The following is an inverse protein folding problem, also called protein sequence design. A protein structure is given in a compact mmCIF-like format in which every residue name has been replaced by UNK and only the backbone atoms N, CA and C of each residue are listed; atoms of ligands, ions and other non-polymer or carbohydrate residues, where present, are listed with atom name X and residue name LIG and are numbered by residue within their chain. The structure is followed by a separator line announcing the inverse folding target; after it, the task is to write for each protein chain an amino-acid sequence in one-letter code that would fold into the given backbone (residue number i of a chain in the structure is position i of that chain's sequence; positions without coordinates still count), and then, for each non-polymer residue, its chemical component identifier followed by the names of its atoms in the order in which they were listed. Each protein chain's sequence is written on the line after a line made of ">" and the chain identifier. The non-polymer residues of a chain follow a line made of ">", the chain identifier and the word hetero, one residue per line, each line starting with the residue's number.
data_IF_509121855298
#
_entry.id   IF_509121855298
#
_cell.length_a   1.000
_cell.length_b   1.000
_cell.length_c   1.000
_cell.angle_alpha   90.00
_cell.angle_beta   90.00
_cell.angle_gamma   90.00
#
_symmetry.space_group_name_H-M   'P 1'
#
loop_
_entity.id
_entity.type
_entity.pdbx_description
1 polymer ?
#
# COMPACT_ATOMS: atom_id res chain seq x y z
N UNK A 1 -20.66 0.62 5.85
CA UNK A 1 -19.31 1.09 4.62
C UNK A 1 -18.87 2.24 5.48
N UNK A 2 -17.65 2.09 5.14
CA UNK A 2 -16.92 3.66 5.36
C UNK A 2 -16.99 4.15 4.20
N UNK A 3 -16.88 3.74 2.94
CA UNK A 3 -17.21 4.31 1.44
C UNK A 3 -17.47 2.82 0.67
N UNK A 4 -18.33 3.51 -0.38
CA UNK A 4 -18.91 2.31 -1.35
C UNK A 4 -17.76 2.56 -2.31
N UNK A 5 -18.21 1.45 -3.67
CA UNK A 5 -17.79 1.27 -4.75
C UNK A 5 -18.07 2.54 -5.86
N UNK A 6 -19.46 3.07 -5.57
CA UNK A 6 -19.92 4.08 -5.97
C UNK A 6 -19.70 5.38 -5.52
N UNK A 7 -19.27 5.73 -4.12
CA UNK A 7 -18.69 7.22 -3.82
C UNK A 7 -17.48 7.72 -4.20
N UNK A 8 -16.18 6.00 -4.03
CA UNK A 8 -14.94 5.77 -3.97
C UNK A 8 -14.85 6.50 -5.71
N UNK A 9 -15.62 6.11 -6.49
CA UNK A 9 -15.06 5.95 -7.96
C UNK A 9 -15.24 7.34 -8.34
N UNK A 10 -16.40 7.64 -7.85
CA UNK A 10 -16.67 9.41 -7.75
C UNK A 10 -15.70 10.65 -7.37
N UNK A 11 -14.55 9.33 -6.46
CA UNK A 11 -14.06 10.99 -5.97
C UNK A 11 -12.36 10.39 -6.43
N UNK A 12 -12.58 9.19 -6.80
CA UNK A 12 -11.18 9.25 -8.32
C UNK A 12 -11.46 10.02 -9.63
N UNK A 13 -12.56 9.94 -9.85
CA UNK A 13 -12.87 10.72 -11.56
C UNK A 13 -12.84 12.42 -10.99
N UNK A 14 -13.00 12.51 -9.90
CA UNK A 14 -13.02 14.10 -8.62
C UNK A 14 -11.57 14.39 -8.82
N UNK A 15 -11.13 13.55 -8.40
CA UNK A 15 -9.02 13.46 -8.66
C UNK A 15 -8.65 13.70 -9.79
N UNK A 16 -9.45 13.46 -11.07
CA UNK A 16 -8.53 13.25 -12.29
C UNK A 16 -8.00 11.69 -12.94
N UNK A 17 -8.36 10.98 -11.61
CA UNK A 17 -8.42 9.14 -11.62
C UNK A 17 -9.32 8.53 -12.43
N UNK A 18 -9.03 8.02 -13.93
CA UNK A 18 -9.66 7.36 -14.82
C UNK A 18 -9.83 5.75 -14.71
N UNK A 19 -8.86 5.28 -13.74
CA UNK A 19 -8.64 3.62 -13.33
C UNK A 19 -8.20 3.74 -12.11
N UNK A 20 -9.04 2.66 -11.43
CA UNK A 20 -8.95 2.25 -10.15
C UNK A 20 -8.23 0.55 -9.68
N UNK A 21 -7.83 0.00 -9.20
CA UNK A 21 -7.17 -0.92 -8.42
C UNK A 21 -7.46 -1.47 -7.13
N UNK A 22 -8.58 -2.01 -6.92
CA UNK A 22 -9.37 -2.05 -5.53
C UNK A 22 -8.27 -2.96 -4.66
N UNK A 23 -8.29 -3.04 -3.61
CA UNK A 23 -7.45 -4.35 -2.49
C UNK A 23 -8.52 -5.41 -1.52
N UNK A 24 -8.13 -6.63 -2.12
CA UNK A 24 -8.75 -7.38 -1.09
C UNK A 24 -9.64 -7.47 -0.09
N UNK A 25 -8.38 -6.28 1.14
CA UNK A 25 -8.92 -6.36 2.48
C UNK A 25 -10.36 -5.88 2.79
N UNK A 26 -11.28 -6.40 2.03
CA UNK A 26 -12.87 -5.97 2.13
C UNK A 26 -13.63 -6.47 3.47
N UNK A 27 -15.08 -6.85 3.56
CA UNK A 27 -15.72 -7.52 4.69
C UNK A 27 -16.82 -8.19 3.46
N UNK A 28 -17.02 -9.30 3.66
CA UNK A 28 -15.66 -10.13 3.52
C UNK A 28 -14.45 -9.68 2.72
N UNK A 29 -13.45 -10.74 3.04
CA UNK A 29 -12.27 -10.52 2.10
C UNK A 29 -12.26 -11.22 0.37
N UNK A 30 -12.00 -10.40 -0.06
CA UNK A 30 -11.72 -11.32 -1.54
C UNK A 30 -10.27 -11.98 -1.81
N UNK A 31 -10.52 -13.53 -1.25
CA UNK A 31 -9.70 -14.31 -1.09
C UNK A 31 -9.99 -15.83 -2.17
N UNK A 32 -11.13 -15.43 -2.60
CA UNK A 32 -11.46 -16.67 -3.02
C UNK A 32 -12.69 -16.18 -4.29
N UNK A 33 -12.72 -17.55 -5.39
CA UNK A 33 -13.47 -16.87 -6.37
C UNK A 33 -14.85 -16.43 -6.15
N UNK A 34 -15.71 -16.89 -5.53
CA UNK A 34 -16.92 -16.55 -4.84
C UNK A 34 -17.02 -14.88 -4.45
N UNK A 35 -16.15 -14.68 -3.78
CA UNK A 35 -15.91 -13.22 -3.35
C UNK A 35 -15.49 -12.39 -4.34
N UNK A 36 -14.75 -13.25 -5.24
CA UNK A 36 -14.37 -12.48 -6.37
C UNK A 36 -15.19 -11.74 -7.43
N UNK A 37 -16.10 -13.03 -7.87
CA UNK A 37 -17.48 -12.67 -8.59
C UNK A 37 -18.22 -11.93 -7.72
N UNK A 38 -18.87 -12.13 -6.54
CA UNK A 38 -19.58 -11.07 -6.05
C UNK A 38 -19.28 -9.48 -6.24
N UNK A 39 -17.51 -9.25 -5.69
CA UNK A 39 -16.98 -7.68 -5.86
C UNK A 39 -17.20 -7.13 -7.53
N UNK A 40 -16.99 -8.49 -8.70
CA UNK A 40 -17.34 -7.99 -9.85
C UNK A 40 -19.27 -6.94 -10.41
N UNK A 41 -19.77 -8.22 -9.46
CA UNK A 41 -21.19 -7.93 -9.31
C UNK A 41 -21.45 -6.56 -8.93
N UNK A 42 -20.89 -6.32 -7.73
CA UNK A 42 -21.14 -4.99 -7.13
C UNK A 42 -20.47 -4.16 -7.88
N UNK A 43 -19.61 -3.83 -8.47
CA UNK A 43 -19.38 -3.19 -9.05
C UNK A 43 -19.67 -2.74 -10.88
N UNK A 44 -20.59 -3.69 -11.03
CA UNK A 44 -21.03 -3.20 -12.49
C UNK A 44 -22.40 -2.06 -12.82
N UNK A 45 -22.10 -1.16 -13.29
CA UNK A 45 -23.30 -0.29 -13.62
C UNK A 45 -23.12 0.73 -12.11
N UNK A 46 -21.96 0.85 -11.25
CA UNK A 46 -21.95 1.20 -10.17
C UNK A 46 -20.65 1.80 -10.41
N UNK A 47 -19.70 1.98 -10.76
CA UNK A 47 -18.21 2.44 -11.03
C UNK A 47 -18.33 3.73 -12.08
N UNK A 48 -17.43 4.86 -11.67
CA UNK A 48 -17.83 5.71 -12.72
C UNK A 48 -15.80 5.60 -13.61
N UNK A 49 -15.36 4.87 -12.92
CA UNK A 49 -13.97 5.11 -13.89
C UNK A 49 -13.75 3.50 -14.20
N UNK A 50 -13.08 3.35 -14.71
CA UNK A 50 -12.38 1.84 -15.34
C UNK A 50 -11.79 1.44 -14.21
N UNK A 51 -12.08 0.07 -13.77
CA UNK A 51 -11.62 -0.78 -12.65
C UNK A 51 -11.26 -1.58 -12.52
N UNK A 52 -10.25 -2.85 -11.89
CA UNK A 52 -10.06 -3.93 -11.54
C UNK A 52 -9.60 -4.57 -10.35
N UNK A 53 -9.63 -5.97 -9.87
CA UNK A 53 -9.29 -5.68 -8.69
C UNK A 53 -8.32 -6.95 -7.92
N UNK A 54 -7.72 -6.62 -6.88
CA UNK A 54 -6.39 -7.26 -6.42
C UNK A 54 -7.47 -8.86 -5.97
N UNK A 55 -7.03 -10.43 -5.85
CA UNK A 55 -7.44 -11.01 -5.80
C UNK A 55 -5.86 -11.42 -4.32
N UNK A 56 -6.91 -11.37 -2.72
CA UNK A 56 -6.18 -11.67 -2.05
C UNK A 56 -5.46 -13.05 -1.69
N UNK A 57 -4.04 -13.26 -1.13
CA UNK A 57 -3.60 -13.93 -1.03
C UNK A 57 -3.40 -14.27 0.54
N UNK A 58 -3.51 -15.95 0.58
CA UNK A 58 -3.82 -16.27 1.85
C UNK A 58 -2.57 -17.78 2.06
N UNK A 59 -2.30 -17.87 3.20
CA UNK A 59 -1.35 -19.37 3.29
C UNK A 59 -2.17 -20.48 3.03
N UNK A 60 -3.72 -20.78 2.79
CA UNK A 60 -4.74 -21.83 2.13
C UNK A 60 -4.50 -21.58 0.90
N UNK A 61 -5.09 -20.74 0.10
CA UNK A 61 -4.90 -20.36 -1.17
C UNK A 61 -3.85 -20.06 -2.28
N UNK A 62 -2.95 -20.73 -1.79
CA UNK A 62 -1.48 -20.02 -2.20
C UNK A 62 -1.56 -20.64 -3.52
N UNK A 63 -1.81 -22.23 -3.21
CA UNK A 63 -2.08 -23.22 -4.73
C UNK A 63 -2.99 -22.44 -6.11
N UNK A 64 -4.08 -22.06 -5.54
CA UNK A 64 -5.33 -22.01 -6.82
C UNK A 64 -4.24 -20.61 -7.41
N UNK A 65 -3.50 -19.56 -6.60
CA UNK A 65 -3.05 -18.54 -7.65
C UNK A 65 -2.65 -18.61 -9.14
N UNK A 66 -1.97 -19.74 -9.19
CA UNK A 66 -1.63 -19.85 -11.04
C UNK A 66 -2.92 -20.20 -11.98
N UNK A 67 -4.57 -20.28 -10.94
CA UNK A 67 -5.65 -20.22 -11.69
C UNK A 67 -6.37 -19.31 -12.08
N UNK A 68 -5.47 -17.89 -11.89
CA UNK A 68 -6.32 -16.14 -11.77
C UNK A 68 -5.36 -15.62 -13.64
N UNK A 69 -4.31 -16.45 -14.01
CA UNK A 69 -3.53 -15.88 -15.14
C UNK A 69 -4.87 -15.60 -15.99
N UNK A 70 -5.96 -15.43 -16.46
CA UNK A 70 -6.61 -15.30 -17.18
C UNK A 70 -7.78 -14.53 -16.39
N UNK A 71 -8.21 -14.77 -15.37
CA UNK A 71 -9.14 -14.17 -15.27
C UNK A 71 -9.36 -12.85 -15.15
N UNK A 72 -10.52 -12.30 -15.72
CA UNK A 72 -10.89 -11.21 -15.59
C UNK A 72 -11.15 -10.23 -14.63
N UNK A 73 -11.08 -8.92 -14.94
CA UNK A 73 -10.96 -8.13 -13.97
C UNK A 73 -10.30 -7.90 -12.99
N UNK A 74 -9.12 -9.20 -12.82
CA UNK A 74 -8.37 -9.66 -12.05
C UNK A 74 -6.93 -8.67 -12.56
N UNK A 75 -6.19 -7.81 -11.77
CA UNK A 75 -5.72 -6.84 -11.74
C UNK A 75 -3.88 -7.73 -11.16
N UNK A 76 -4.22 -8.50 -10.48
CA UNK A 76 -2.79 -8.86 -9.75
C UNK A 76 -3.01 -9.78 -8.42
N UNK A 77 -2.63 -9.62 -7.76
CA UNK A 77 -2.16 -10.75 -6.04
C UNK A 77 -1.68 -9.40 -5.60
N UNK A 78 -2.89 -9.56 -3.92
CA UNK A 78 -2.16 -8.99 -3.08
C UNK A 78 -1.65 -9.59 -2.23
N UNK A 79 -0.80 -9.39 -1.26
CA UNK A 79 0.04 -10.22 -0.10
C UNK A 79 0.24 -9.02 0.69
N UNK A 80 0.01 -9.69 2.13
CA UNK A 80 0.19 -8.79 3.44
C UNK A 80 1.16 -9.35 4.27
N UNK A 81 2.60 -9.21 4.09
CA UNK A 81 3.48 -9.66 4.78
C UNK A 81 3.54 -9.32 5.67
N UNK A 82 2.96 -7.90 6.41
CA UNK A 82 3.04 -7.74 8.06
C UNK A 82 2.08 -7.45 8.10
N UNK A 83 1.23 -7.05 9.70
CA UNK A 83 -0.35 -6.62 9.97
C UNK A 83 -1.05 -5.31 9.49
N UNK A 84 -1.69 -4.93 8.92
CA UNK A 84 -2.23 -3.98 8.49
C UNK A 84 -3.65 -3.95 8.93
N UNK A 85 -4.83 -3.76 7.83
CA UNK A 85 -6.00 -3.35 8.29
C UNK A 85 -6.73 -5.04 7.30
N UNK A 86 -7.34 -5.94 7.91
CA UNK A 86 -7.81 -6.59 7.43
C UNK A 86 -7.32 -8.30 7.85
N UNK A 87 -8.00 -9.14 7.34
CA UNK A 87 -7.17 -10.41 8.06
C UNK A 87 -6.24 -11.27 7.16
N UNK A 88 -5.58 -10.73 6.11
CA UNK A 88 -5.08 -11.19 4.76
C UNK A 88 -3.58 -11.23 4.99
N UNK A 89 -2.98 -11.70 6.22
CA UNK A 89 -2.14 -12.37 7.11
C UNK A 89 -0.89 -13.01 6.02
N UNK A 90 -0.12 -13.19 5.77
CA UNK A 90 0.71 -14.11 5.24
C UNK A 90 2.23 -13.98 5.71
N UNK A 91 2.38 -14.12 6.48
CA UNK A 91 3.88 -13.40 7.23
C UNK A 91 5.16 -14.49 7.72
N UNK A 92 4.75 -15.92 7.25
CA UNK A 92 6.06 -16.79 7.36
C UNK A 92 6.15 -17.25 5.74
N UNK A 93 7.49 -16.97 6.11
CA UNK A 93 8.60 -17.00 4.77
C UNK A 93 8.11 -18.17 3.69
N UNK A 94 7.92 -19.64 3.90
CA UNK A 94 7.24 -20.57 3.88
C UNK A 94 5.92 -20.52 2.87
N UNK A 95 5.17 -19.96 3.49
CA UNK A 95 3.94 -18.99 2.87
C UNK A 95 4.05 -18.60 1.90
N UNK A 96 4.40 -17.46 1.83
CA UNK A 96 5.10 -16.44 1.11
C UNK A 96 5.76 -16.86 0.01
N UNK A 97 6.71 -17.86 -0.08
CA UNK A 97 7.69 -18.73 -0.89
C UNK A 97 6.19 -19.26 -1.88
N UNK A 98 5.36 -19.85 -1.11
CA UNK A 98 4.54 -20.89 -1.73
C UNK A 98 3.27 -19.87 -2.87
N UNK A 99 2.79 -18.83 -1.79
CA UNK A 99 2.38 -17.72 -2.96
C UNK A 99 3.46 -16.91 -3.97
N UNK A 100 4.86 -16.92 -4.02
CA UNK A 100 5.55 -16.90 -5.14
C UNK A 100 5.54 -17.89 -6.65
N UNK A 101 5.96 -18.61 -5.60
CA UNK A 101 5.67 -20.32 -6.69
C UNK A 101 5.19 -20.15 -7.27
N UNK A 102 3.29 -20.12 -6.78
CA UNK A 102 2.42 -20.38 -7.16
C UNK A 102 1.53 -19.29 -8.42
N UNK A 103 1.90 -17.96 -8.07
CA UNK A 103 1.51 -16.82 -8.39
C UNK A 103 1.59 -16.61 -10.32
N UNK A 104 0.27 -15.98 -10.99
CA UNK A 104 0.03 -15.84 -12.38
C UNK A 104 0.21 -14.65 -12.82
N UNK A 105 0.21 -13.64 -12.01
CA UNK A 105 -0.02 -12.17 -11.97
C UNK A 105 1.28 -11.94 -11.04
N UNK A 106 0.77 -10.54 -11.35
CA UNK A 106 1.98 -9.36 -10.02
C UNK A 106 1.79 -9.56 -8.94
N UNK A 107 2.41 -9.78 -7.75
CA UNK A 107 2.42 -9.90 -6.65
C UNK A 107 2.47 -8.44 -6.01
N UNK A 108 1.33 -7.83 -5.72
CA UNK A 108 1.39 -6.72 -4.87
C UNK A 108 1.61 -6.98 -3.39
N UNK A 109 2.94 -5.89 -3.10
CA UNK A 109 3.21 -6.47 -1.25
C UNK A 109 2.60 -5.30 -0.85
N UNK A 110 2.13 -5.63 0.49
CA UNK A 110 2.17 -4.59 2.35
C UNK A 110 3.81 -4.95 2.70
N UNK A 111 4.62 -4.44 2.65
CA UNK A 111 6.25 -5.04 2.96
C UNK A 111 6.00 -3.96 4.46
N UNK A 112 5.71 -5.40 5.40
CA UNK A 112 6.08 -5.12 6.75
C UNK A 112 6.92 -6.01 7.17
N UNK A 113 7.51 -6.51 8.46
CA UNK A 113 8.00 -7.70 8.87
C UNK A 113 7.27 -7.48 9.90
N UNK A 114 6.70 -8.94 10.10
CA UNK A 114 5.56 -9.33 11.29
C UNK A 114 6.06 -9.52 12.60
N UNK A 115 7.34 -10.45 11.80
CA UNK A 115 8.59 -10.95 13.55
C UNK A 115 9.01 -9.44 13.94
N UNK A 116 9.38 -8.59 13.44
CA UNK A 116 9.85 -7.39 14.19
C UNK A 116 8.43 -6.77 14.31
N UNK A 117 7.30 -6.71 13.92
CA UNK A 117 6.10 -5.56 14.53
C UNK A 117 5.57 -6.32 15.78
N UNK A 118 6.01 -7.75 15.83
CA UNK A 118 5.34 -8.27 17.32
C UNK A 118 6.31 -8.35 18.21
N UNK A 119 7.81 -8.25 18.12
CA UNK A 119 9.15 -7.65 18.97
C UNK A 119 8.84 -6.09 19.40
N UNK A 120 8.11 -4.98 18.27
CA UNK A 120 8.02 -4.18 18.69
C UNK A 120 7.10 -3.43 19.05
N UNK A 121 5.86 -4.28 19.15
CA UNK A 121 4.63 -3.88 19.95
C UNK A 121 4.41 -3.21 21.20
N UNK A 122 5.95 -3.80 22.07
CA UNK A 122 6.10 -3.27 23.51
C UNK A 122 6.23 -1.79 23.25
N UNK A 123 6.74 -1.18 22.12
CA UNK A 123 7.27 0.08 22.12
C UNK A 123 5.90 1.10 21.55
N UNK A 124 4.54 0.57 21.60
CA UNK A 124 2.74 1.41 21.88
C UNK A 124 3.08 2.11 22.68
N UNK A 125 2.77 3.36 22.53
CA UNK A 125 2.19 4.18 23.76
C UNK A 125 1.02 4.55 23.67
N UNK A 126 -0.13 4.32 24.73
CA UNK A 126 -1.22 4.65 24.54
C UNK A 126 -0.91 6.08 24.77
N UNK A 127 -2.25 6.74 23.57
CA UNK A 127 -2.21 8.24 23.78
C UNK A 127 -1.23 8.86 22.89
N UNK A 128 -0.02 8.14 22.44
CA UNK A 128 0.83 9.01 22.08
C UNK A 128 1.29 8.55 20.57
N UNK A 129 0.53 9.29 19.67
CA UNK A 129 0.74 8.34 17.73
C UNK A 129 2.26 8.48 17.51
N UNK A 130 2.97 9.89 18.35
CA UNK A 130 5.01 9.60 17.40
C UNK A 130 5.23 8.53 17.92
N UNK A 131 4.50 7.36 18.66
CA UNK A 131 4.86 6.38 18.97
C UNK A 131 4.70 5.24 17.33
N UNK A 132 3.59 5.48 17.00
CA UNK A 132 3.60 4.59 15.54
C UNK A 132 4.56 4.52 14.15
N UNK A 133 5.41 5.60 14.16
CA UNK A 133 6.61 5.15 13.35
C UNK A 133 7.81 4.48 14.30
N UNK A 134 7.93 4.58 15.45
CA UNK A 134 8.88 3.56 15.99
C UNK A 134 8.56 2.45 16.07
N UNK A 135 7.33 1.84 16.92
CA UNK A 135 7.31 0.29 16.59
C UNK A 135 6.91 -0.25 15.09
N UNK A 136 6.52 0.28 14.22
CA UNK A 136 6.60 0.15 12.84
C UNK A 136 7.95 0.71 12.00
N UNK A 137 8.66 0.19 12.68
CA UNK A 137 10.23 1.31 12.47
C UNK A 137 10.73 0.96 10.62
N UNK A 138 11.83 1.71 10.33
CA UNK A 138 12.32 1.51 9.39
C UNK A 138 12.83 0.08 9.10
N UNK A 139 13.44 -0.54 9.77
CA UNK A 139 14.16 -1.98 9.75
C UNK A 139 13.23 -3.05 9.58
N UNK A 140 11.99 -2.66 10.00
CA UNK A 140 10.53 -3.74 9.81
C UNK A 140 10.23 -3.43 8.02
N UNK A 141 10.16 -2.37 7.51
CA UNK A 141 9.93 -1.93 6.07
C UNK A 141 10.97 -2.77 5.41
N UNK A 142 12.14 -2.36 6.01
CA UNK A 142 13.51 -2.77 4.62
C UNK A 142 13.58 -4.61 5.05
N UNK A 143 13.65 -5.12 6.05
CA UNK A 143 13.68 -6.42 6.20
C UNK A 143 12.57 -7.23 5.32
N UNK A 144 11.36 -6.81 5.96
CA UNK A 144 10.42 -7.24 4.83
C UNK A 144 10.47 -7.26 3.16
N UNK A 145 10.92 -6.14 2.88
CA UNK A 145 11.34 -5.19 1.17
C UNK A 145 12.13 -6.47 0.83
N UNK A 146 13.85 -6.76 1.45
CA UNK A 146 14.47 -7.46 1.16
C UNK A 146 14.13 -9.21 0.98
N UNK A 147 13.30 -9.49 1.68
CA UNK A 147 13.01 -11.19 1.82
C UNK A 147 11.73 -11.19 0.75
N UNK A 148 11.48 -10.19 0.70
CA UNK A 148 9.74 -10.12 -0.72
C UNK A 148 11.15 -9.93 -2.10
N UNK A 149 11.77 -9.01 -2.22
CA UNK A 149 12.30 -9.41 -3.44
C UNK A 149 13.28 -10.63 -3.93
N UNK A 150 14.29 -11.07 -2.89
CA UNK A 150 14.73 -12.25 -2.71
C UNK A 150 14.28 -13.32 -3.24
N UNK A 151 12.62 -13.33 -2.86
CA UNK A 151 11.41 -15.01 -3.05
C UNK A 151 11.33 -14.71 -4.59
N UNK A 152 10.81 -13.25 -4.82
CA UNK A 152 10.49 -12.87 -6.46
C UNK A 152 11.28 -13.29 -7.66
N UNK A 153 12.70 -12.99 -6.73
CA UNK A 153 14.18 -12.96 -7.88
C UNK A 153 14.30 -14.91 -8.40
N UNK A 154 13.94 -15.59 -6.69
CA UNK A 154 14.06 -16.88 -6.99
C UNK A 154 13.12 -17.60 -7.95
N UNK A 155 11.89 -17.01 -7.85
CA UNK A 155 11.08 -17.80 -8.58
C UNK A 155 10.84 -16.97 -9.93
N UNK A 156 11.80 -15.91 -10.17
CA UNK A 156 11.35 -14.75 -11.72
C UNK A 156 9.88 -14.30 -11.85
N UNK A 157 9.23 -13.87 -10.64
CA UNK A 157 7.79 -13.73 -10.79
C UNK A 157 8.29 -11.79 -10.45
N UNK A 158 6.70 -11.76 -10.57
CA UNK A 158 6.57 -9.93 -10.85
C UNK A 158 6.17 -9.59 -9.54
N UNK A 159 7.14 -8.59 -8.77
CA UNK A 159 6.54 -8.12 -7.68
C UNK A 159 6.35 -6.93 -7.54
N UNK A 160 5.16 -5.98 -6.75
CA UNK A 160 5.19 -4.73 -6.98
C UNK A 160 5.40 -4.57 -5.35
N UNK A 161 6.42 -3.24 -5.02
CA UNK A 161 6.02 -2.91 -3.05
C UNK A 161 5.22 -1.95 -3.54
N UNK A 162 4.41 -1.77 -2.61
CA UNK A 162 3.29 -0.51 -2.42
C UNK A 162 4.08 0.08 -1.56
N UNK A 163 3.82 1.42 -1.43
CA UNK A 163 3.72 2.34 -0.39
C UNK A 163 4.89 2.24 0.61
N UNK A 164 6.39 2.63 -0.45
CA UNK A 164 7.62 2.62 0.36
C UNK A 164 7.74 3.87 1.17
N UNK A 165 8.48 3.63 2.18
CA UNK A 165 8.57 4.53 2.94
C UNK A 165 9.95 5.30 3.43
N UNK A 166 10.92 4.52 3.30
CA UNK A 166 12.32 4.38 4.02
C UNK A 166 13.23 4.73 3.02
N UNK A 167 14.27 5.80 2.91
CA UNK A 167 15.57 5.75 2.55
C UNK A 167 16.49 4.63 1.95
N UNK A 168 15.97 3.40 3.21
CA UNK A 168 16.78 2.03 2.78
C UNK A 168 15.94 1.33 1.64
N UNK A 169 14.61 1.05 1.46
CA UNK A 169 13.75 0.64 0.58
C UNK A 169 14.50 1.23 -0.97
N UNK A 170 14.85 2.83 -1.21
CA UNK A 170 14.80 3.29 -1.92
C UNK A 170 16.16 3.08 -2.69
N UNK A 171 16.80 2.56 -2.03
CA UNK A 171 18.41 2.51 -2.05
C UNK A 171 18.71 1.15 -2.40
N UNK A 172 17.95 0.03 -2.14
CA UNK A 172 17.74 -1.31 -2.32
C UNK A 172 16.98 -1.20 -3.32
N UNK A 173 15.65 -0.59 -3.60
CA UNK A 173 15.03 -1.49 -4.85
C UNK A 173 15.32 -0.77 -5.89
N UNK A 174 16.24 0.70 -6.07
CA UNK A 174 16.54 0.80 -7.50
C UNK A 174 17.70 0.14 -7.49
N UNK A 175 18.31 -0.93 -7.22
CA UNK A 175 19.01 -1.90 -7.94
C UNK A 175 18.67 -2.90 -8.25
N UNK A 176 17.05 -3.32 -7.90
CA UNK A 176 16.09 -4.34 -8.55
C UNK A 176 15.17 -3.95 -9.71
N UNK A 177 16.07 -3.67 -10.82
CA UNK A 177 14.89 -3.27 -11.84
C UNK A 177 14.33 -4.85 -12.76
N UNK A 178 13.32 -4.34 -13.18
CA UNK A 178 13.20 -5.68 -14.17
C UNK A 178 11.72 -6.08 -13.55
N UNK A 179 11.51 -7.34 -13.27
CA UNK A 179 10.58 -7.94 -12.44
C UNK A 179 9.81 -7.12 -11.13
N UNK A 180 10.59 -6.28 -10.81
CA UNK A 180 10.30 -5.93 -9.38
C UNK A 180 10.34 -4.33 -9.80
N UNK A 181 8.88 -3.60 -9.16
CA UNK A 181 8.56 -2.51 -9.07
C UNK A 181 8.23 -1.75 -8.02
N UNK A 182 7.77 -0.63 -7.49
CA UNK A 182 7.64 -0.01 -6.11
C UNK A 182 6.97 1.22 -6.42
N UNK A 183 6.11 1.84 -5.64
CA UNK A 183 5.24 2.67 -5.40
C UNK A 183 5.53 3.94 -4.59
N UNK A 184 5.58 5.18 -4.44
CA UNK A 184 5.35 6.12 -3.35
C UNK A 184 4.12 6.48 -3.44
N UNK A 185 3.77 6.97 -2.10
CA UNK A 185 2.24 8.00 -2.34
C UNK A 185 2.47 9.74 -2.05
N UNK A 186 1.72 10.37 -2.17
CA UNK A 186 1.83 11.64 -1.87
C UNK A 186 1.37 12.08 -0.79
N UNK A 187 1.40 10.93 0.17
CA UNK A 187 1.09 11.31 1.86
C UNK A 187 2.23 11.12 2.13
N UNK A 188 3.55 10.58 1.54
CA UNK A 188 4.63 10.18 1.98
C UNK A 188 5.43 11.50 1.57
N UNK A 189 5.16 12.15 0.32
CA UNK A 189 5.77 13.30 -0.37
C UNK A 189 5.62 14.60 0.39
N UNK A 190 4.10 14.53 0.68
CA UNK A 190 3.84 15.82 1.55
C UNK A 190 4.27 16.62 2.92
N UNK A 191 4.20 15.00 4.05
CA UNK A 191 4.29 15.41 5.39
C UNK A 191 5.19 14.55 5.55
N UNK A 192 6.17 14.46 6.88
CA UNK A 192 6.54 13.92 7.77
C UNK A 192 6.76 14.08 9.12
N UNK A 193 7.19 13.25 9.85
CA UNK A 193 7.08 13.29 11.60
C UNK A 193 8.71 14.03 11.57
N UNK A 194 8.61 15.11 13.23
CA UNK A 194 7.56 14.43 13.99
C UNK A 194 6.09 15.46 13.64
N UNK A 195 6.37 16.36 12.66
CA UNK A 195 5.49 18.19 12.43
C UNK A 195 4.27 17.06 12.27
N UNK A 196 3.80 16.23 11.75
CA UNK A 196 2.61 16.08 10.94
C UNK A 196 2.13 15.25 12.28
N UNK A 197 2.90 14.24 13.05
CA UNK A 197 2.10 14.11 13.75
C UNK A 197 1.15 14.95 15.30
N UNK A 198 2.19 16.16 15.31
CA UNK A 198 2.19 17.25 16.11
C UNK A 198 0.48 17.97 15.80
N UNK A 199 0.80 18.50 14.63
CA UNK A 199 -0.52 18.94 13.73
C UNK A 199 -1.77 18.54 13.57
N UNK A 200 -1.70 16.89 13.10
CA UNK A 200 -2.53 15.85 12.59
C UNK A 200 -2.79 14.81 13.75
N UNK A 201 -2.32 14.87 15.04
CA UNK A 201 -2.77 13.49 15.78
C UNK A 201 -2.89 12.14 14.85
N UNK A 202 -3.81 11.70 15.39
CA UNK A 202 -4.26 10.01 14.77
C UNK A 202 -4.95 10.59 13.23
N UNK A 203 -4.73 11.39 12.59
CA UNK A 203 -5.46 11.93 11.53
C UNK A 203 -4.06 11.47 10.35
N UNK A 204 -2.76 11.71 11.16
CA UNK A 204 -2.05 11.27 10.11
C UNK A 204 -1.09 9.53 10.20
N UNK A 205 -2.17 9.17 11.22
CA UNK A 205 -1.76 7.47 11.36
C UNK A 205 -2.48 6.81 10.03
N UNK A 206 -1.37 6.42 9.22
CA UNK A 206 -0.93 5.41 8.08
C UNK A 206 -0.47 3.94 8.18
N UNK A 207 -0.40 3.16 7.65
CA UNK A 207 0.49 1.78 7.61
C UNK A 207 0.78 1.97 6.07
N UNK A 208 2.45 1.70 5.50
CA UNK A 208 3.22 2.10 6.99
C UNK A 208 3.44 3.31 7.10
N UNK A 209 3.54 4.03 8.13
CA UNK A 209 3.86 4.87 8.70
C UNK A 209 4.71 6.59 8.36
N UNK A 210 4.38 7.37 8.39
CA UNK A 210 4.85 8.81 7.95
C UNK A 210 6.49 8.47 8.75
N UNK A 211 7.23 9.01 8.17
CA UNK A 211 8.58 9.21 8.70
C UNK A 211 9.25 10.49 8.86
N UNK A 212 10.67 10.19 9.53
CA UNK A 212 11.24 11.89 10.05
C UNK A 212 11.62 12.36 8.17
N UNK A 213 12.06 13.49 8.75
CA UNK A 213 12.82 14.30 7.25
C UNK A 213 13.93 14.02 6.42
N UNK A 214 14.63 12.41 7.24
CA UNK A 214 16.06 12.11 6.62
C UNK A 214 15.14 10.93 5.48
N UNK A 215 13.69 9.82 5.88
CA UNK A 215 13.18 9.38 4.96
C UNK A 215 12.80 9.89 3.67
N UNK A 216 12.00 11.07 4.03
CA UNK A 216 11.08 12.13 3.15
C UNK A 216 12.32 12.96 1.94
N UNK A 217 13.15 13.03 2.29
CA UNK A 217 14.15 13.90 0.97
C UNK A 217 14.70 12.94 0.21
N UNK A 218 14.87 11.07 0.97
CA UNK A 218 15.17 10.39 -0.10
C UNK A 218 14.22 9.80 -0.77
N UNK A 219 12.90 10.17 -0.22
CA UNK A 219 11.94 9.67 -1.09
C UNK A 219 11.61 10.70 -2.45
N UNK A 220 11.84 12.41 -2.08
CA UNK A 220 11.86 13.23 -3.07
C UNK A 220 13.06 12.74 -4.17
N UNK A 221 14.50 12.57 -3.05
CA UNK A 221 15.40 12.14 -4.23
C UNK A 221 15.05 10.81 -5.55
N UNK A 222 14.56 10.11 -4.76
CA UNK A 222 14.37 8.79 -5.66
C UNK A 222 13.27 9.58 -6.90
N UNK A 223 12.18 10.28 -6.43
CA UNK A 223 10.82 10.33 -7.40
C UNK A 223 12.19 11.44 -8.76
N UNK A 224 12.19 12.34 -8.48
CA UNK A 224 13.34 13.41 -9.23
C UNK A 224 14.49 12.44 -10.00
N UNK A 225 15.21 11.25 -9.52
CA UNK A 225 15.95 10.53 -10.35
C UNK A 225 15.29 9.35 -11.35
N UNK A 226 13.74 9.20 -11.24
CA UNK A 226 13.05 8.45 -11.81
C UNK A 226 13.50 6.87 -11.23
N UNK A 227 13.55 6.67 -10.02
CA UNK A 227 13.88 5.74 -9.19
C UNK A 227 12.60 4.84 -9.12
N UNK A 228 11.14 5.14 -8.37
CA UNK A 228 10.34 4.37 -8.52
C UNK A 228 9.43 4.43 -10.20
N UNK A 229 8.54 3.58 -9.84
CA UNK A 229 7.63 3.38 -10.59
C UNK A 229 6.46 3.70 -11.44
N UNK A 230 5.78 4.22 -10.05
CA UNK A 230 4.73 4.43 -9.81
C UNK A 230 4.07 5.53 -8.87
N UNK A 231 3.16 6.62 -8.40
CA UNK A 231 2.70 6.94 -7.41
C UNK A 231 1.42 6.74 -7.12
N UNK A 232 0.94 5.94 -6.29
CA UNK A 232 0.05 5.07 -5.60
C UNK A 232 -0.47 6.00 -4.75
N UNK A 233 -2.37 6.21 -4.78
CA UNK A 233 -2.91 6.73 -3.78
C UNK A 233 -2.84 6.28 -2.11
N UNK A 234 -2.88 5.00 -1.71
CA UNK A 234 -3.25 4.62 -0.59
C UNK A 234 -4.23 4.82 -0.32
N UNK A 235 -5.34 4.63 -1.01
CA UNK A 235 -7.15 5.34 -0.62
C UNK A 235 -7.59 4.99 0.44
N UNK A 236 -7.61 4.83 2.04
CA UNK A 236 -7.86 4.24 2.91
C UNK A 236 -8.58 5.14 4.02
N UNK A 237 -9.78 5.31 3.57
CA UNK A 237 -10.69 6.08 4.37
C UNK A 237 -11.23 5.48 5.01
N UNK A 238 -11.73 6.57 6.58
CA UNK A 238 -12.29 5.91 7.66
C UNK A 238 -13.22 7.29 8.31
N UNK A 239 -14.25 7.03 8.95
CA UNK A 239 -15.00 7.98 9.59
C UNK A 239 -14.12 8.77 10.71
N UNK A 240 -14.51 10.19 10.47
CA UNK A 240 -13.98 11.44 11.59
C UNK A 240 -14.13 10.73 12.43
N UNK A 241 -15.01 10.32 13.11
CA UNK A 241 -15.15 9.72 14.66
C UNK A 241 -14.25 8.82 14.86
N UNK A 242 -13.93 7.64 14.05
CA UNK A 242 -12.78 6.30 14.59
C UNK A 242 -11.43 7.18 14.65
N UNK A 243 -11.23 7.87 13.52
CA UNK A 243 -9.95 8.87 13.49
C UNK A 243 -9.55 9.59 14.65
N UNK A 244 -10.87 10.12 15.29
CA UNK A 244 -10.36 10.89 16.72
C UNK A 244 -10.09 9.60 17.89
N UNK A 245 -10.31 8.54 17.58
CA UNK A 245 -10.06 7.81 18.80
C UNK A 245 -8.17 7.93 18.79
N UNK A 246 -8.15 8.08 20.98
CA UNK A 246 -7.12 8.25 20.77
C UNK A 246 -5.96 6.79 20.38
N UNK A 247 -4.81 6.70 20.18
CA UNK A 247 -4.02 6.28 19.90
C UNK A 247 -3.56 4.79 20.97
N UNK A 248 -3.56 3.71 20.62
CA UNK A 248 -3.95 3.27 19.14
C UNK A 248 -4.86 2.79 18.36
N UNK A 249 -6.07 3.19 19.66
CA UNK A 249 -7.53 2.71 18.66
C UNK A 249 -7.60 3.34 17.86
N UNK A 250 -7.48 4.55 16.92
CA UNK A 250 -7.26 5.07 15.86
C UNK A 250 -6.82 3.84 14.80
N UNK A 251 -7.98 3.85 13.79
CA UNK A 251 -7.32 3.07 12.27
C UNK A 251 -6.52 3.68 11.93
N UNK A 252 -5.76 2.89 11.58
CA UNK A 252 -4.35 3.47 9.95
C UNK A 252 -5.32 3.50 8.93
N UNK A 253 -4.78 4.57 7.92
CA UNK A 253 -5.23 4.94 6.68
C UNK A 253 -5.47 6.52 6.20
N UNK A 254 -5.35 7.00 5.44
CA UNK A 254 -6.03 8.41 5.15
C UNK A 254 -6.87 8.25 3.48
N UNK A 255 -7.44 9.27 3.39
CA UNK A 255 -8.14 9.16 2.04
C UNK A 255 -6.95 9.91 1.13
N UNK A 256 -6.75 9.51 -0.34
CA UNK A 256 -5.94 10.02 -1.56
C UNK A 256 -6.69 9.73 -2.64
N UNK A 257 -7.06 9.12 -3.19
CA UNK A 257 -7.52 9.05 -4.20
C UNK A 257 -7.85 10.51 -5.11
N UNK A 258 -8.90 11.31 -4.14
CA UNK A 258 -9.30 12.44 -4.67
C UNK A 258 -8.43 13.81 -4.92
N UNK A 259 -7.55 13.03 -4.29
CA UNK A 259 -6.40 14.48 -3.83
C UNK A 259 -5.34 14.06 -4.27
N UNK A 260 -4.89 12.56 -4.91
CA UNK A 260 -3.42 12.53 -5.71
C UNK A 260 -2.83 13.32 -6.68
N UNK A 261 -3.88 13.46 -7.80
CA UNK A 261 -3.16 14.62 -8.83
C UNK A 261 -3.20 15.59 -8.29
N UNK A 262 -4.26 16.31 -7.88
CA UNK A 262 -4.03 17.71 -7.10
C UNK A 262 -2.80 18.10 -6.35
N UNK A 263 -2.75 17.05 -5.32
CA UNK A 263 -1.38 17.04 -4.63
C UNK A 263 0.33 17.06 -5.34
N UNK A 264 -0.35 15.99 -6.40
CA UNK A 264 1.13 16.16 -6.93
C UNK A 264 1.50 17.30 -7.80
N UNK A 265 0.31 17.69 -8.39
CA UNK A 265 0.25 18.75 -9.33
C UNK A 265 1.04 20.11 -8.73
N UNK A 266 0.48 20.22 -7.89
CA UNK A 266 1.22 21.59 -7.00
C UNK A 266 2.11 21.29 -6.38
N UNK A 267 3.00 19.97 -6.36
CA UNK A 267 4.64 19.91 -6.03
C UNK A 267 5.32 20.23 -7.16
N UNK A 268 4.27 19.65 -8.82
CA UNK A 268 5.20 20.27 -9.52
C UNK A 268 4.99 21.73 -9.70
N UNK A 269 3.48 22.40 -9.31
CA UNK A 269 3.61 23.99 -9.60
C UNK A 269 5.03 24.46 -8.71
N UNK A 270 5.41 23.62 -7.36
CA UNK A 270 6.51 24.41 -6.76
C UNK A 270 8.32 23.94 -7.21
N UNK A 271 7.83 23.45 -8.30
CA UNK A 271 9.62 22.89 -8.60
C UNK A 271 9.70 21.63 -8.39
N UNK A 272 9.29 20.94 -7.85
CA UNK A 272 9.96 19.76 -6.84
C UNK A 272 10.02 18.58 -7.40
N UNK A 273 9.48 18.53 -8.65
CA UNK A 273 9.23 17.43 -10.08
C UNK A 273 8.73 18.14 -11.73
N UNK A 274 9.11 17.49 -12.20
CA UNK A 274 8.58 18.25 -13.46
C UNK A 274 7.03 17.54 -14.01
N UNK A 275 6.29 18.12 -14.57
CA UNK A 275 5.18 17.25 -15.07
C UNK A 275 5.64 15.67 -16.00
N UNK A 276 6.38 16.23 -16.42
CA UNK A 276 6.95 14.90 -17.62
C UNK A 276 7.53 13.79 -16.30
N UNK A 277 8.31 13.85 -15.22
CA UNK A 277 8.16 13.47 -14.19
C UNK A 277 7.20 12.85 -13.50
N UNK A 278 5.83 13.26 -13.32
CA UNK A 278 4.33 13.01 -12.90
C UNK A 278 3.85 12.00 -13.80
N UNK A 279 4.03 12.36 -15.15
CA UNK A 279 3.28 11.33 -16.33
C UNK A 279 3.74 10.08 -16.14
#
# INVERSE_FOLDING_TARGET
>A
DTEDLHSGSRAAIAGGITSVFEMPNTNPPTSNMKEFQRKLDLAKNRMYCNYAFYFGATADNAKDLANLKDLEGCCGIKLFAGSSTGNLLVAEEDDIDKVFQNSSKVVAVHSEDEAILNVNKKLIKDGDVHSHPVWRSAECAISSTRRIVRIAERYKKKAHILHITTKEEIDFLSQHKGNITFEITPQHLTIYAPDCYDKLGTYAQMNPPLRDKSHYDRLWYGVRNNMNDTIGSDHAPHLKENKKKSYPNSPSGMPGVQTLMPVMLNHVNDGKLTLNQLM
#
